data_IF_775105956726
#
_entry.id   IF_775105956726
#
_cell.length_a   1.000
_cell.length_b   1.000
_cell.length_c   1.000
_cell.angle_alpha   90.00
_cell.angle_beta   90.00
_cell.angle_gamma   90.00
#
_symmetry.space_group_name_H-M   'P 1'
#
loop_
_entity.id
_entity.type
_entity.pdbx_description
1 polymer ?
#
# COMPACT_ATOMS: atom_id res chain seq x y z
N UNK A 1 16.83 -7.71 8.40
CA UNK A 1 15.46 -8.01 9.00
C UNK A 1 15.47 -9.93 8.40
N UNK A 2 15.16 -9.71 6.51
CA UNK A 2 15.05 -10.61 6.38
C UNK A 2 16.69 -11.85 6.19
N UNK A 3 16.95 -11.14 5.35
CA UNK A 3 18.84 -11.75 5.85
C UNK A 3 19.27 -11.83 7.62
N UNK A 4 18.48 -12.28 8.59
CA UNK A 4 18.69 -12.51 9.76
C UNK A 4 17.77 -13.09 9.69
N UNK A 5 16.59 -13.57 9.00
CA UNK A 5 15.72 -14.85 9.47
C UNK A 5 15.66 -15.65 8.27
N UNK A 6 16.21 -15.08 7.01
CA UNK A 6 15.82 -16.43 6.13
C UNK A 6 16.64 -18.32 6.65
N UNK A 7 17.85 -18.01 7.18
CA UNK A 7 18.35 -19.78 7.98
C UNK A 7 17.27 -20.03 8.89
N UNK A 8 15.91 -19.03 9.69
CA UNK A 8 15.37 -19.83 10.83
C UNK A 8 13.48 -19.59 9.78
N UNK A 9 13.47 -21.07 8.82
CA UNK A 9 12.44 -21.00 8.12
C UNK A 9 11.20 -21.12 8.91
N UNK A 10 11.03 -21.24 10.33
CA UNK A 10 9.40 -20.37 11.02
C UNK A 10 9.03 -19.20 11.17
N UNK A 11 10.22 -18.23 11.02
CA UNK A 11 10.63 -17.11 11.66
C UNK A 11 10.07 -16.03 10.18
N UNK A 12 10.90 -16.99 9.27
CA UNK A 12 10.29 -16.25 7.04
C UNK A 12 9.09 -16.87 7.02
N UNK A 13 7.95 -18.08 7.12
CA UNK A 13 6.86 -18.27 7.32
C UNK A 13 5.94 -17.32 7.96
N UNK A 14 6.84 -16.78 9.44
CA UNK A 14 5.17 -15.97 10.01
C UNK A 14 5.56 -14.75 8.92
N UNK A 15 6.56 -14.05 8.70
CA UNK A 15 6.41 -12.94 8.23
C UNK A 15 6.22 -13.20 6.79
N UNK A 16 6.07 -13.98 6.11
CA UNK A 16 5.21 -13.84 4.77
C UNK A 16 3.91 -14.19 5.03
N UNK A 17 3.01 -14.61 5.95
CA UNK A 17 1.92 -15.17 6.45
C UNK A 17 1.36 -13.56 6.79
N UNK A 18 2.39 -12.45 7.94
CA UNK A 18 1.76 -11.37 8.25
C UNK A 18 1.64 -10.67 6.51
N UNK A 19 2.81 -10.57 6.00
CA UNK A 19 2.19 -9.53 4.48
C UNK A 19 1.43 -10.63 4.07
N UNK A 20 1.08 -11.18 3.86
CA UNK A 20 -0.62 -11.84 3.35
C UNK A 20 -1.94 -11.02 4.19
N UNK A 21 -1.48 -10.84 5.36
CA UNK A 21 -2.74 -10.38 6.26
C UNK A 21 -3.08 -9.02 5.91
N UNK A 22 -2.27 -8.22 4.75
CA UNK A 22 -2.30 -6.92 4.63
C UNK A 22 -2.86 -7.03 3.52
N UNK A 23 -2.74 -8.04 2.29
CA UNK A 23 -3.83 -7.82 1.27
C UNK A 23 -5.12 -8.19 2.01
N UNK A 24 -5.51 -8.65 3.00
CA UNK A 24 -7.20 -9.17 3.22
C UNK A 24 -7.62 -7.50 3.31
N UNK A 25 -6.92 -6.41 3.17
CA UNK A 25 -7.56 -5.19 3.22
C UNK A 25 -7.88 -4.90 1.94
N UNK A 26 -7.31 -5.14 0.71
CA UNK A 26 -7.39 -4.77 -0.35
C UNK A 26 -9.30 -5.06 -0.81
N UNK A 27 -10.51 -6.20 -0.56
CA UNK A 27 -11.68 -6.15 -0.48
C UNK A 27 -12.17 -4.71 0.51
N UNK A 28 -11.77 -4.77 1.70
CA UNK A 28 -12.59 -3.65 2.37
C UNK A 28 -12.01 -2.10 1.87
N UNK A 29 -11.09 -1.95 1.48
CA UNK A 29 -10.65 -0.47 1.01
C UNK A 29 -11.47 -0.52 -0.57
N UNK A 30 -11.73 -1.74 -1.21
CA UNK A 30 -12.57 -1.64 -2.63
C UNK A 30 -14.16 -1.52 -2.23
N UNK A 31 -14.72 -2.02 -1.08
CA UNK A 31 -15.57 -1.73 -0.48
C UNK A 31 -16.72 -0.21 -0.24
N UNK A 32 -15.05 0.61 0.60
CA UNK A 32 -15.30 1.86 1.14
C UNK A 32 -15.64 2.63 -0.46
N UNK A 33 -14.26 2.23 -1.16
CA UNK A 33 -14.28 3.53 -2.35
C UNK A 33 -15.96 3.21 -2.89
N UNK A 34 -16.57 2.11 -3.33
CA UNK A 34 -17.88 2.04 -3.57
C UNK A 34 -18.99 2.70 -2.69
N UNK A 35 -18.79 2.65 -1.66
CA UNK A 35 -19.54 3.40 -0.70
C UNK A 35 -19.53 4.92 -1.06
N UNK A 36 -18.14 5.44 -0.99
CA UNK A 36 -17.80 6.78 -1.56
C UNK A 36 -18.12 7.50 -2.74
N UNK A 37 -18.18 6.79 -3.70
CA UNK A 37 -18.16 7.28 -4.98
C UNK A 37 -20.07 7.39 -5.87
N UNK A 38 -20.78 6.66 -4.59
CA UNK A 38 -22.28 6.54 -5.25
C UNK A 38 -22.67 6.88 -6.56
N UNK A 39 -23.01 7.62 -8.02
CA UNK A 39 -22.81 7.53 -9.01
C UNK A 39 -21.49 6.67 -9.67
N UNK A 40 -20.71 7.28 -9.18
CA UNK A 40 -19.11 6.61 -9.70
C UNK A 40 -18.50 5.38 -9.44
N UNK A 41 -19.79 4.25 -9.19
CA UNK A 41 -18.59 3.08 -8.46
C UNK A 41 -18.02 2.19 -9.45
N UNK A 42 -18.29 2.08 -10.66
CA UNK A 42 -17.36 1.48 -11.43
C UNK A 42 -16.56 2.52 -12.18
N UNK A 43 -16.30 3.36 -12.47
CA UNK A 43 -15.37 4.33 -12.36
C UNK A 43 -14.35 3.59 -10.85
N UNK A 44 -14.73 3.98 -9.52
CA UNK A 44 -13.73 3.77 -8.41
C UNK A 44 -13.23 2.34 -8.26
N UNK A 45 -14.08 1.48 -8.84
CA UNK A 45 -13.96 -0.28 -8.93
C UNK A 45 -12.79 -0.07 -10.16
N UNK A 46 -12.64 0.46 -11.04
CA UNK A 46 -11.83 0.25 -11.98
C UNK A 46 -10.39 1.08 -11.57
N UNK A 47 -10.67 1.98 -11.09
CA UNK A 47 -9.64 3.36 -10.44
C UNK A 47 -8.74 1.58 -9.66
N UNK A 48 -9.38 1.17 -8.43
CA UNK A 48 -8.86 0.72 -6.98
C UNK A 48 -7.91 -0.73 -8.13
N UNK A 49 -8.40 -1.35 -9.17
CA UNK A 49 -7.53 -2.16 -9.80
C UNK A 49 -6.71 -2.08 -10.53
N UNK A 50 -6.80 -0.64 -11.11
CA UNK A 50 -5.46 -0.24 -11.48
C UNK A 50 -4.61 0.47 -10.88
N UNK A 51 -4.68 0.57 -9.70
CA UNK A 51 -4.14 1.53 -8.63
C UNK A 51 -3.27 -0.20 -7.88
N UNK A 52 -3.79 -0.82 -7.82
CA UNK A 52 -3.44 -2.53 -7.69
C UNK A 52 -2.52 -3.03 -8.13
N UNK A 53 -3.08 -2.67 -9.75
CA UNK A 53 -1.80 -3.35 -10.84
C UNK A 53 -0.59 -2.66 -10.80
N UNK A 54 -0.72 -1.10 -11.02
CA UNK A 54 0.45 -0.22 -10.88
C UNK A 54 1.56 -0.46 -9.73
N UNK A 55 0.74 -0.86 -7.99
CA UNK A 55 1.56 -1.52 -7.46
C UNK A 55 2.25 -2.76 -7.39
N UNK A 56 1.75 -3.72 -8.13
CA UNK A 56 2.84 -4.70 -8.30
C UNK A 56 3.77 -4.39 -9.44
N UNK A 57 3.22 -4.08 -10.35
CA UNK A 57 4.37 -3.60 -11.23
C UNK A 57 5.62 -2.75 -10.81
N UNK A 58 5.72 -1.89 -10.20
CA UNK A 58 6.26 -1.06 -8.94
C UNK A 58 7.24 -1.68 -8.70
N UNK A 59 6.58 -2.45 -7.42
CA UNK A 59 7.24 -3.61 -6.79
C UNK A 59 8.10 -4.48 -7.42
N UNK A 60 7.65 -5.26 -8.39
CA UNK A 60 8.41 -6.09 -9.28
C UNK A 60 9.55 -5.06 -9.85
N UNK A 61 9.65 -4.03 -10.57
CA UNK A 61 10.33 -3.12 -11.21
C UNK A 61 11.66 -3.09 -10.02
N UNK A 62 11.06 -2.56 -9.14
CA UNK A 62 12.16 -2.18 -8.06
C UNK A 62 12.51 -3.23 -7.37
N UNK A 63 12.28 -4.22 -7.43
CA UNK A 63 12.73 -5.21 -6.30
C UNK A 63 13.64 -5.95 -7.34
N UNK A 64 13.53 -5.93 -8.62
CA UNK A 64 14.31 -6.64 -9.93
C UNK A 64 14.94 -5.35 -9.94
N UNK A 65 15.39 -4.13 -10.25
CA UNK A 65 16.09 -3.20 -10.13
C UNK A 65 17.69 -3.17 -8.80
N UNK A 66 16.78 -3.58 -7.70
CA UNK A 66 17.45 -3.51 -6.11
C UNK A 66 18.27 -4.77 -6.92
N UNK A 67 18.09 -6.52 -7.30
CA UNK A 67 18.69 -7.14 -7.62
C UNK A 67 19.95 -7.23 -9.16
N UNK A 68 19.29 -6.00 -9.54
CA UNK A 68 20.12 -5.94 -10.89
C UNK A 68 21.41 -4.94 -9.93
N UNK A 69 20.95 -4.33 -9.36
CA UNK A 69 21.94 -3.25 -8.50
C UNK A 69 23.16 -3.91 -7.76
N UNK A 70 22.92 -5.20 -7.75
CA UNK A 70 24.06 -6.23 -7.08
C UNK A 70 24.23 -5.57 -5.46
N UNK A 71 23.06 -4.64 -4.92
CA UNK A 71 22.94 -4.64 -3.47
C UNK A 71 23.09 -5.79 -2.33
N UNK A 72 22.70 -7.19 -3.48
CA UNK A 72 22.41 -8.33 -2.73
C UNK A 72 20.88 -9.08 -1.81
N UNK A 73 20.50 -9.97 -1.77
CA UNK A 73 18.74 -10.36 -1.70
C UNK A 73 18.58 -9.61 -0.26
N UNK A 74 19.31 -9.53 0.49
CA UNK A 74 18.86 -8.17 1.46
C UNK A 74 18.33 -6.77 1.55
N UNK A 75 18.29 -6.04 0.05
CA UNK A 75 18.46 -4.93 0.09
C UNK A 75 16.74 -5.06 -0.79
N UNK A 76 16.54 -6.18 -1.44
CA UNK A 76 15.01 -5.79 -1.38
C UNK A 76 13.93 -5.86 -0.27
N UNK A 77 14.33 -6.09 1.19
CA UNK A 77 13.79 -5.78 1.95
C UNK A 77 13.70 -4.40 2.49
N UNK A 78 14.24 -3.56 2.03
CA UNK A 78 15.18 -1.61 2.62
C UNK A 78 14.15 -1.30 1.58
N UNK A 79 13.88 -1.76 -0.38
CA UNK A 79 13.00 -0.98 -1.22
C UNK A 79 11.54 -1.42 -0.72
N UNK A 80 11.41 -2.48 -0.10
CA UNK A 80 9.32 -2.84 0.34
C UNK A 80 9.73 -1.66 1.35
N UNK A 81 10.71 -1.83 2.44
CA UNK A 81 10.30 -0.59 3.64
C UNK A 81 9.94 0.91 3.11
N UNK A 82 10.82 1.66 2.22
CA UNK A 82 10.26 2.81 1.79
C UNK A 82 9.21 2.76 0.80
N UNK A 83 8.87 1.63 0.12
CA UNK A 83 7.63 1.58 -0.16
C UNK A 83 6.34 1.71 0.34
N UNK A 84 6.85 0.75 1.05
CA UNK A 84 5.84 0.89 2.75
C UNK A 84 5.61 2.87 3.60
N UNK A 85 6.48 3.44 3.56
CA UNK A 85 6.68 4.06 4.31
C UNK A 85 6.01 5.68 3.18
N UNK A 86 6.43 5.02 2.21
CA UNK A 86 5.74 6.31 0.90
C UNK A 86 3.96 6.14 1.19
N UNK A 87 3.53 5.12 1.04
CA UNK A 87 2.46 4.30 1.45
C UNK A 87 1.54 4.97 2.17
N UNK A 88 2.44 4.93 3.29
CA UNK A 88 1.93 5.62 4.82
C UNK A 88 1.62 6.84 4.67
N UNK A 89 2.42 7.93 4.16
CA UNK A 89 2.50 8.80 4.17
C UNK A 89 1.74 9.52 3.12
N UNK A 90 1.09 9.06 1.99
CA UNK A 90 0.19 8.97 1.66
C UNK A 90 -1.36 8.79 2.06
N UNK A 91 -1.33 7.70 2.89
CA UNK A 91 -2.48 7.52 3.92
C UNK A 91 -2.83 8.95 4.58
N UNK A 92 -1.63 9.03 5.47
CA UNK A 92 -1.56 10.29 6.30
C UNK A 92 -2.35 11.54 6.17
N UNK A 93 -1.90 11.62 4.45
CA UNK A 93 -1.70 13.30 3.76
C UNK A 93 -3.37 12.85 3.02
N UNK A 94 -4.03 12.19 3.23
CA UNK A 94 -5.26 11.84 2.49
C UNK A 94 -6.24 12.06 3.70
N UNK A 95 -5.89 11.25 4.71
CA UNK A 95 -6.53 11.59 6.26
C UNK A 95 -6.61 12.98 6.74
N UNK A 96 -5.89 13.79 6.32
CA UNK A 96 -5.56 14.99 7.12
C UNK A 96 -6.16 16.26 5.55
N UNK A 97 -6.32 15.85 4.15
CA UNK A 97 -7.31 16.36 3.30
C UNK A 97 -8.49 16.34 4.04
N UNK A 98 -8.68 15.54 4.20
CA UNK A 98 -10.52 14.76 4.47
C UNK A 98 -10.85 15.82 5.81
N UNK A 99 -9.93 16.02 6.61
CA UNK A 99 -9.91 16.49 7.74
C UNK A 99 -10.16 18.18 7.44
N UNK A 100 -9.28 18.72 6.64
CA UNK A 100 -9.35 19.63 6.43
C UNK A 100 -10.38 20.78 5.66
N UNK A 101 -11.34 19.49 4.72
CA UNK A 101 -12.67 19.71 4.05
C UNK A 101 -13.44 19.66 4.71
N UNK A 102 -13.52 18.94 5.66
CA UNK A 102 -14.58 19.01 7.33
C UNK A 102 -14.49 19.96 7.53
N UNK A 103 -13.61 20.82 8.13
CA UNK A 103 -13.23 21.81 8.43
C UNK A 103 -13.85 23.06 8.09
N UNK A 104 -13.62 23.17 6.25
CA UNK A 104 -13.85 24.63 5.29
C UNK A 104 -15.38 24.91 5.46
N UNK A 105 -16.27 23.26 5.57
CA UNK A 105 -17.70 23.15 4.94
C UNK A 105 -18.44 23.25 6.15
N UNK A 106 -17.93 23.22 7.81
CA UNK A 106 -18.48 23.38 8.94
C UNK A 106 -18.40 25.12 8.77
N UNK A 107 -17.18 25.71 8.29
CA UNK A 107 -16.82 27.04 8.40
C UNK A 107 -17.95 28.25 7.43
N UNK A 108 -18.29 27.16 6.68
CA UNK A 108 -19.10 27.73 5.13
C UNK A 108 -20.82 27.67 5.68
N UNK A 109 -21.77 26.55 6.59
CA UNK A 109 -22.36 26.60 7.16
C UNK A 109 -22.83 27.40 8.27
N UNK A 110 -22.05 28.44 9.21
CA UNK A 110 -22.29 29.38 10.47
C UNK A 110 -22.57 30.30 9.80
#
# INVERSE_FOLDING_TARGET
>A
MFALVASNIPLTALAVFMLGGGIALSPAMQMRLMDVAADAQTLAASMNHAAFNMANALGAWLGGLVLVAGYGDAATGWAGMILSCVGLILFLLSLWSEKRDAGKEAARAG
#
